data_IF_960541917545
#
_entry.id   IF_960541917545
#
_cell.length_a   1.000
_cell.length_b   1.000
_cell.length_c   1.000
_cell.angle_alpha   90.00
_cell.angle_beta   90.00
_cell.angle_gamma   90.00
#
_symmetry.space_group_name_H-M   'P 1'
#
loop_
_entity.id
_entity.type
_entity.pdbx_description
1 polymer ?
#
# COMPACT_ATOMS: atom_id res chain seq x y z
N UNK A 1 -11.93 3.68 15.56
CA UNK A 1 -11.97 2.97 15.23
C UNK A 1 -11.43 2.13 13.69
N UNK A 2 -11.24 0.82 14.32
CA UNK A 2 -10.57 0.00 13.70
C UNK A 2 -11.47 -1.58 13.47
N UNK A 3 -13.37 -1.36 13.88
CA UNK A 3 -13.90 -2.83 13.59
C UNK A 3 -14.51 -2.92 12.54
N UNK A 4 -14.57 -1.29 11.36
CA UNK A 4 -14.68 -1.73 10.04
C UNK A 4 -14.09 -1.66 9.17
N UNK A 5 -13.01 -1.54 9.18
CA UNK A 5 -12.36 -1.12 8.06
C UNK A 5 -11.51 -3.15 7.50
N UNK A 6 -11.46 -3.44 8.43
CA UNK A 6 -10.51 -4.96 8.42
C UNK A 6 -11.95 -6.13 7.75
N UNK A 7 -13.14 -5.79 7.98
CA UNK A 7 -14.52 -6.86 7.51
C UNK A 7 -14.60 -6.41 6.15
N UNK A 8 -15.02 -4.91 5.82
CA UNK A 8 -14.73 -4.94 4.20
C UNK A 8 -13.84 -4.88 3.31
N UNK A 9 -12.60 -5.22 4.36
CA UNK A 9 -10.90 -4.95 3.33
C UNK A 9 -11.47 -6.64 2.94
N UNK A 10 -11.49 -7.30 3.72
CA UNK A 10 -11.69 -8.89 3.88
C UNK A 10 -12.58 -9.68 2.16
N UNK A 11 -13.74 -8.61 2.24
CA UNK A 11 -14.60 -8.77 1.85
C UNK A 11 -14.11 -8.72 0.38
N UNK A 12 -13.73 -7.75 -0.25
CA UNK A 12 -13.66 -7.35 -1.33
C UNK A 12 -11.27 -8.06 -2.13
N UNK A 13 -10.78 -8.62 -0.68
CA UNK A 13 -9.43 -8.85 -0.92
C UNK A 13 -9.32 -10.59 -0.54
N UNK A 14 -10.15 -11.10 0.21
CA UNK A 14 -10.62 -12.35 0.50
C UNK A 14 -9.95 -12.20 1.64
N UNK A 15 -9.19 -14.16 1.95
CA UNK A 15 -8.31 -13.99 3.39
C UNK A 15 -7.10 -13.32 3.43
N UNK A 16 -7.41 -12.34 4.40
CA UNK A 16 -5.87 -12.05 4.14
C UNK A 16 -4.76 -12.71 5.64
N UNK A 17 -3.59 -12.74 5.11
CA UNK A 17 -2.34 -13.34 5.84
C UNK A 17 -2.41 -12.52 7.07
N UNK A 18 -1.28 -12.86 8.12
CA UNK A 18 -1.11 -12.35 9.55
C UNK A 18 -0.63 -10.80 8.83
N UNK A 19 0.56 -11.14 8.20
CA UNK A 19 1.34 -10.13 7.37
C UNK A 19 0.67 -8.91 6.69
N UNK A 20 -1.33 -9.37 6.14
CA UNK A 20 -1.56 -8.41 5.45
C UNK A 20 -2.36 -8.27 6.73
N UNK A 21 -2.71 -8.21 7.53
CA UNK A 21 -3.03 -7.75 8.53
C UNK A 21 -2.49 -7.04 9.58
N UNK A 22 -1.38 -7.53 9.74
CA UNK A 22 0.10 -6.29 9.93
C UNK A 22 0.08 -5.04 9.46
N UNK A 23 -0.14 -5.09 8.37
CA UNK A 23 0.28 -4.32 7.11
C UNK A 23 -0.98 -2.78 7.41
N UNK A 24 -2.15 -3.51 7.10
CA UNK A 24 -3.32 -3.15 7.34
C UNK A 24 -3.18 -1.89 8.70
N UNK A 25 -3.33 -2.70 9.71
CA UNK A 25 -2.91 -2.27 10.93
C UNK A 25 -1.92 -1.06 11.01
N UNK A 26 -0.88 -1.11 10.63
CA UNK A 26 0.55 -0.23 10.73
C UNK A 26 -0.22 1.26 9.61
N UNK A 27 -0.93 0.86 8.64
CA UNK A 27 -0.98 2.01 7.28
C UNK A 27 -2.50 2.59 7.97
N UNK A 28 -3.12 2.03 9.28
CA UNK A 28 -4.21 2.83 9.41
C UNK A 28 -3.66 3.53 11.40
N UNK A 29 -2.57 3.78 11.32
CA UNK A 29 -1.87 4.19 12.36
C UNK A 29 -1.05 5.03 11.93
N UNK A 30 -0.58 5.21 10.74
CA UNK A 30 0.39 6.51 10.62
C UNK A 30 -0.15 7.70 10.05
N UNK A 31 -1.66 7.73 9.83
CA UNK A 31 -2.17 8.31 8.67
C UNK A 31 -1.26 8.94 7.44
N UNK A 32 -1.43 8.06 6.43
CA UNK A 32 -0.37 8.51 5.36
C UNK A 32 -0.52 9.90 4.63
N UNK A 33 -2.12 9.80 4.31
CA UNK A 33 -2.90 11.21 4.58
C UNK A 33 -2.30 12.29 4.48
N UNK A 34 -1.83 12.56 5.39
CA UNK A 34 -1.43 14.08 6.61
C UNK A 34 -0.06 14.09 6.25
N UNK A 35 1.26 12.46 6.47
CA UNK A 35 2.36 12.67 5.43
C UNK A 35 2.54 13.41 4.18
N UNK A 36 1.66 12.75 3.49
CA UNK A 36 1.85 12.80 1.90
C UNK A 36 0.97 14.28 2.01
N UNK A 37 1.20 15.30 1.72
CA UNK A 37 0.49 16.20 1.39
C UNK A 37 -0.10 16.74 0.24
N UNK A 38 -1.23 17.37 -0.03
CA UNK A 38 -1.54 17.51 -1.19
C UNK A 38 -1.38 17.88 -2.53
N UNK A 39 -1.24 17.22 -3.59
CA UNK A 39 -0.49 17.84 -4.56
C UNK A 39 -0.72 19.35 -5.16
N UNK A 40 -0.29 20.44 -5.57
CA UNK A 40 -0.59 21.41 -6.12
C UNK A 40 -0.27 21.98 -7.39
N UNK A 41 -0.17 20.61 -8.34
CA UNK A 41 -0.32 21.20 -9.34
C UNK A 41 1.52 20.89 -10.36
N UNK A 42 2.17 20.88 -9.51
CA UNK A 42 3.71 21.07 -9.49
C UNK A 42 4.18 19.72 -10.28
N UNK A 43 5.79 19.87 -10.56
CA UNK A 43 6.21 18.84 -11.39
C UNK A 43 6.70 17.73 -10.92
N UNK A 44 5.99 16.69 -11.00
CA UNK A 44 6.29 15.40 -10.44
C UNK A 44 5.04 14.35 -10.50
N UNK A 45 5.04 13.38 -10.28
CA UNK A 45 4.09 12.09 -9.86
C UNK A 45 3.04 13.36 -8.92
N UNK A 46 1.31 12.60 -9.31
CA UNK A 46 0.43 13.37 -8.65
C UNK A 46 0.15 12.25 -7.01
N UNK A 47 -0.46 13.04 -6.44
CA UNK A 47 -0.33 12.68 -4.99
C UNK A 47 -0.84 11.27 -4.60
N UNK A 48 -1.83 10.93 -5.27
CA UNK A 48 -2.35 9.34 -5.37
C UNK A 48 -1.28 8.37 -5.51
N UNK A 49 -0.35 8.95 -6.40
CA UNK A 49 0.39 8.20 -6.81
C UNK A 49 1.48 8.05 -5.81
N UNK A 50 2.30 9.00 -4.88
CA UNK A 50 2.63 9.35 -3.86
C UNK A 50 2.48 8.16 -2.90
N UNK A 51 0.77 8.83 -2.27
CA UNK A 51 0.50 7.97 -1.42
C UNK A 51 0.65 6.38 -1.43
N UNK A 52 0.38 5.81 -2.68
CA UNK A 52 0.63 4.54 -2.90
C UNK A 52 1.87 4.13 -2.63
N UNK A 53 2.65 5.03 -3.33
CA UNK A 53 4.49 4.60 -2.96
C UNK A 53 4.95 4.69 -1.70
N UNK A 54 4.58 5.62 -0.61
CA UNK A 54 4.54 5.54 0.99
C UNK A 54 4.11 4.43 1.58
N UNK A 55 2.88 3.96 1.35
CA UNK A 55 1.99 2.75 1.37
C UNK A 55 3.17 1.44 1.43
N UNK A 56 3.62 1.20 -0.09
CA UNK A 56 4.65 0.23 -0.35
C UNK A 56 5.88 0.61 0.41
N UNK A 57 6.47 1.43 0.89
CA UNK A 57 7.76 1.28 1.56
C UNK A 57 7.54 1.02 3.03
N UNK A 58 6.10 1.38 3.56
CA UNK A 58 5.77 0.92 4.93
C UNK A 58 5.55 -0.91 4.61
N UNK A 59 5.08 -1.26 3.12
CA UNK A 59 4.72 -2.69 3.23
C UNK A 59 6.20 -3.27 3.13
N UNK A 60 7.12 -2.70 2.09
CA UNK A 60 8.26 -2.94 2.29
C UNK A 60 8.92 -3.37 3.70
N UNK A 61 9.00 -2.84 5.17
CA UNK A 61 9.36 -2.91 6.27
C UNK A 61 8.52 -4.01 6.88
N UNK A 62 7.49 -3.70 6.47
CA UNK A 62 6.62 -5.11 7.49
C UNK A 62 6.84 -6.74 7.00
N UNK A 63 7.27 -6.75 5.57
CA UNK A 63 7.53 -8.14 4.88
C UNK A 63 8.76 -8.05 5.21
N UNK A 64 9.69 -6.88 5.57
CA UNK A 64 11.40 -7.65 5.72
C UNK A 64 11.89 -7.49 4.77
N UNK A 65 11.54 -6.59 3.44
CA UNK A 65 11.85 -6.55 2.05
C UNK A 65 13.46 -6.07 2.13
N UNK A 66 14.30 -6.39 1.69
CA UNK A 66 15.83 -5.82 1.60
C UNK A 66 15.67 -4.58 0.29
N UNK A 67 15.27 -5.25 -0.68
CA UNK A 67 15.29 -4.56 -2.16
C UNK A 67 14.14 -4.12 -2.99
N UNK A 68 14.23 -2.91 -3.27
CA UNK A 68 13.16 -2.42 -4.17
C UNK A 68 12.38 -3.29 -5.23
N UNK A 69 13.30 -3.82 -5.65
CA UNK A 69 12.61 -4.97 -6.73
C UNK A 69 12.17 -6.30 -6.04
N UNK A 70 12.45 -6.79 -4.72
CA UNK A 70 11.04 -7.68 -4.10
C UNK A 70 10.35 -6.86 -3.95
N UNK A 71 9.83 -5.90 -3.71
CA UNK A 71 9.20 -5.59 -3.24
C UNK A 71 7.73 -5.17 -4.69
N UNK A 72 8.43 -4.64 -5.79
CA UNK A 72 7.94 -4.88 -6.68
C UNK A 72 7.21 -6.01 -7.21
N UNK A 73 8.27 -7.29 -7.53
CA UNK A 73 7.76 -8.62 -7.71
C UNK A 73 6.10 -9.31 -6.88
N UNK A 74 6.82 -8.82 -5.60
CA UNK A 74 5.77 -8.78 -4.97
C UNK A 74 4.67 -8.49 -5.18
N UNK A 75 4.19 -7.17 -5.24
CA UNK A 75 2.97 -6.09 -5.72
C UNK A 75 2.52 -6.38 -7.07
N UNK A 76 3.42 -7.53 -7.55
CA UNK A 76 3.09 -7.96 -9.02
C UNK A 76 2.26 -9.41 -9.14
N UNK A 77 2.78 -9.93 -7.97
CA UNK A 77 2.08 -11.40 -8.06
C UNK A 77 0.69 -10.88 -6.81
N UNK A 78 1.22 -10.59 -5.82
CA UNK A 78 0.02 -10.15 -4.54
C UNK A 78 -0.74 -8.72 -5.01
N UNK A 79 -2.29 -9.77 -4.98
CA UNK A 79 -3.54 -8.58 -4.92
C UNK A 79 -3.67 -7.73 -3.63
N UNK A 80 -3.79 -8.76 -2.69
CA UNK A 80 -4.07 -8.22 -1.18
C UNK A 80 -2.84 -6.53 -1.15
N UNK A 81 -1.74 -7.63 -1.14
CA UNK A 81 -0.83 -6.46 -0.75
C UNK A 81 -0.71 -5.13 -2.25
N UNK A 82 -1.06 -5.13 -2.84
CA UNK A 82 -1.26 -4.54 -4.17
C UNK A 82 -2.64 -3.47 -3.44
N UNK A 83 -3.26 -3.93 -3.60
CA UNK A 83 -4.69 -2.85 -3.03
C UNK A 83 -4.11 -2.26 -1.57
N UNK A 84 -4.02 -2.92 -0.54
CA UNK A 84 -3.47 -2.25 0.62
C UNK A 84 -2.42 -1.16 0.10
N UNK A 85 -1.62 -1.26 -0.75
CA UNK A 85 -0.70 0.06 -1.41
C UNK A 85 -1.58 1.31 -1.73
N UNK A 86 -3.05 0.31 -2.15
CA UNK A 86 -3.80 1.50 -3.17
C UNK A 86 -3.81 1.81 -4.72
N UNK A 87 -2.76 0.33 -5.48
CA UNK A 87 -3.27 0.25 -6.68
C UNK A 87 -4.26 -0.88 -7.34
N UNK A 88 -4.91 -1.02 -7.94
CA UNK A 88 -5.72 -1.89 -8.48
C UNK A 88 -5.36 -2.71 -9.49
N UNK A 89 -4.48 -2.37 -10.46
CA UNK A 89 -3.50 -2.71 -11.44
C UNK A 89 -1.93 -2.91 -11.46
N UNK A 90 -1.51 -4.12 -12.21
CA UNK A 90 -0.09 -4.27 -12.27
C UNK A 90 0.53 -2.77 -12.81
N UNK A 91 -0.55 -2.26 -13.84
CA UNK A 91 0.32 -1.40 -14.50
C UNK A 91 0.22 -0.24 -14.06
N UNK A 92 -0.28 -0.31 -12.68
CA UNK A 92 -0.06 1.55 -12.11
C UNK A 92 1.54 1.56 -10.98
N UNK A 93 1.83 -0.07 -10.98
CA UNK A 93 3.08 -0.20 -10.16
C UNK A 93 4.38 0.55 -10.88
N UNK A 94 4.92 1.26 -10.24
CA UNK A 94 5.94 1.98 -10.92
C UNK A 94 6.97 0.96 -11.06
N UNK A 95 8.14 1.29 -12.47
CA UNK A 95 9.19 0.49 -13.06
C UNK A 95 9.80 1.21 -11.51
N UNK A 96 11.25 0.64 -11.84
CA UNK A 96 12.16 1.19 -11.33
C UNK A 96 13.63 1.61 -12.24
#
# INVERSE_FOLDING_TARGET
MQGVLFPALQEQLGPLSDKHRQLAAVLSMIEIEGLVGSWSGGVGRPAKHRRAIARAFVAKAVFNLNATRQLLDRLSVDVSLRRLCGWESRREIPHE
#
